data_IF_626328152967
#
_entry.id   IF_626328152967
#
_cell.length_a   1.000
_cell.length_b   1.000
_cell.length_c   1.000
_cell.angle_alpha   90.00
_cell.angle_beta   90.00
_cell.angle_gamma   90.00
#
_symmetry.space_group_name_H-M   'P 1'
#
loop_
_entity.id
_entity.type
_entity.pdbx_description
1 polymer ?
#
# COMPACT_ATOMS: atom_id res chain seq x y z
N UNK A 1 6.25 11.67 39.00
CA UNK A 1 4.98 11.84 38.08
C UNK A 1 5.73 12.53 36.83
N UNK A 2 6.43 14.10 37.00
CA UNK A 2 6.79 14.67 35.83
C UNK A 2 7.78 13.81 34.82
N UNK A 3 8.66 12.97 35.29
CA UNK A 3 9.34 12.25 34.64
C UNK A 3 8.77 10.85 33.63
N UNK A 4 7.63 10.34 34.33
CA UNK A 4 7.48 9.20 33.62
C UNK A 4 6.67 9.91 32.49
N UNK A 5 5.72 11.12 32.53
CA UNK A 5 5.10 12.03 31.65
C UNK A 5 6.25 12.59 30.43
N UNK A 6 7.09 12.86 30.91
CA UNK A 6 8.18 13.24 30.10
C UNK A 6 9.09 11.80 29.06
N UNK A 7 9.05 10.94 29.76
CA UNK A 7 9.43 9.44 29.12
C UNK A 7 8.45 8.78 28.41
N UNK A 8 6.65 9.13 28.54
CA UNK A 8 5.82 9.07 27.58
C UNK A 8 5.32 10.00 26.29
N UNK A 9 6.12 10.92 26.40
CA UNK A 9 5.92 12.48 25.29
C UNK A 9 6.83 11.97 24.54
N UNK A 10 8.20 11.18 25.03
CA UNK A 10 9.70 11.17 24.14
C UNK A 10 9.29 10.01 23.58
N UNK A 11 8.24 9.01 23.93
CA UNK A 11 7.56 7.45 23.48
C UNK A 11 6.73 7.97 21.78
N UNK A 12 5.78 8.81 22.25
CA UNK A 12 5.05 9.40 21.22
C UNK A 12 5.25 9.96 20.39
N UNK A 13 7.04 11.62 20.67
CA UNK A 13 7.68 11.87 19.36
C UNK A 13 8.19 10.88 18.47
N UNK A 14 8.95 9.59 18.94
CA UNK A 14 9.12 8.85 18.00
C UNK A 14 8.24 8.24 17.33
N UNK A 15 6.75 7.58 17.85
CA UNK A 15 5.59 7.64 17.17
C UNK A 15 5.29 8.29 16.18
N UNK A 16 5.41 9.14 15.97
CA UNK A 16 5.27 10.68 15.28
C UNK A 16 6.44 10.44 13.89
N UNK A 17 7.40 9.82 14.14
CA UNK A 17 8.27 9.59 12.87
C UNK A 17 7.59 8.53 12.07
N UNK A 18 6.83 7.69 12.53
CA UNK A 18 6.00 6.37 11.58
C UNK A 18 5.70 6.92 10.42
N UNK A 19 4.72 8.16 9.89
CA UNK A 19 4.73 7.86 8.68
C UNK A 19 5.17 7.92 7.32
N UNK A 20 6.42 8.04 7.63
CA UNK A 20 7.29 8.54 6.61
C UNK A 20 8.28 7.29 6.16
N UNK A 21 8.61 6.00 7.14
CA UNK A 21 9.17 4.96 7.81
C UNK A 21 8.56 4.21 7.12
N UNK A 22 7.31 3.96 7.56
CA UNK A 22 6.54 2.67 7.37
C UNK A 22 5.55 2.98 5.48
N UNK A 23 5.49 4.22 5.09
CA UNK A 23 5.15 4.09 3.61
C UNK A 23 6.66 3.41 2.93
N UNK A 24 7.61 3.99 2.96
CA UNK A 24 8.74 3.62 2.58
C UNK A 24 9.14 1.76 2.79
N UNK A 25 8.90 1.66 3.84
CA UNK A 25 8.79 0.16 4.09
C UNK A 25 7.56 -0.62 3.14
N UNK A 26 6.14 -0.22 3.22
CA UNK A 26 5.35 -0.39 2.69
C UNK A 26 5.58 -0.39 1.30
N UNK A 27 5.94 0.76 0.58
CA UNK A 27 6.39 0.93 -0.74
C UNK A 27 7.24 -0.18 -1.08
N UNK A 28 8.23 -0.71 -0.45
CA UNK A 28 9.49 -1.84 -0.93
C UNK A 28 8.38 -3.19 -1.00
N UNK A 29 7.42 -3.39 -0.02
CA UNK A 29 6.95 -4.31 0.29
C UNK A 29 5.97 -4.62 -1.04
N UNK A 30 5.63 -3.82 -1.28
CA UNK A 30 4.24 -3.47 -2.27
C UNK A 30 4.96 -3.57 -3.84
N UNK A 31 6.20 -3.41 -3.96
CA UNK A 31 6.84 -3.48 -4.99
C UNK A 31 7.14 -4.96 -5.32
N UNK A 32 8.14 -5.55 -4.28
CA UNK A 32 8.26 -6.82 -4.41
C UNK A 32 7.29 -7.51 -4.42
N UNK A 33 6.61 -7.44 -3.97
CA UNK A 33 5.32 -8.57 -4.28
C UNK A 33 4.84 -8.17 -5.49
N UNK A 34 4.38 -6.89 -6.36
CA UNK A 34 3.85 -7.43 -7.90
C UNK A 34 4.88 -7.89 -8.85
N UNK A 35 5.89 -6.91 -8.36
CA UNK A 35 7.43 -7.89 -9.28
C UNK A 35 7.20 -9.34 -9.37
N UNK A 36 7.28 -9.83 -8.15
CA UNK A 36 7.05 -11.48 -7.87
C UNK A 36 5.88 -11.57 -8.84
N UNK A 37 4.83 -11.10 -8.91
CA UNK A 37 3.54 -11.83 -9.68
C UNK A 37 3.63 -11.03 -11.13
N UNK A 38 4.77 -10.43 -11.69
CA UNK A 38 4.95 -9.90 -12.90
C UNK A 38 4.37 -8.99 -13.28
N UNK A 39 3.37 -7.77 -12.51
CA UNK A 39 2.55 -7.17 -12.76
C UNK A 39 3.17 -5.40 -12.66
N UNK A 40 4.24 -5.88 -12.23
CA UNK A 40 4.53 -4.55 -11.58
C UNK A 40 4.54 -3.26 -12.94
N UNK A 41 4.83 -3.41 -14.17
CA UNK A 41 4.45 -2.70 -15.21
C UNK A 41 3.72 -2.04 -15.37
N UNK A 42 2.17 -2.65 -15.11
CA UNK A 42 0.98 -1.92 -15.28
C UNK A 42 0.78 -0.58 -14.62
N UNK A 43 1.85 -0.32 -13.41
CA UNK A 43 2.40 0.97 -12.75
C UNK A 43 2.75 2.03 -13.96
N UNK A 44 3.81 1.68 -14.65
CA UNK A 44 4.23 2.84 -15.62
C UNK A 44 4.00 2.47 -16.53
N UNK A 45 3.19 1.09 -17.41
CA UNK A 45 3.09 1.18 -18.67
C UNK A 45 1.24 1.40 -19.16
N UNK A 46 1.22 2.10 -19.86
CA UNK A 46 -0.68 2.75 -20.12
C UNK A 46 -1.28 1.29 -20.71
N UNK A 47 -2.52 1.51 -20.53
CA UNK A 47 -3.32 0.90 -21.37
C UNK A 47 -3.31 1.02 -22.79
N UNK A 48 -3.38 -0.40 -23.66
CA UNK A 48 -3.00 -0.33 -24.96
C UNK A 48 -4.02 -0.08 -25.96
N UNK A 49 -3.75 0.43 -26.50
CA UNK A 49 -4.46 1.37 -27.90
C UNK A 49 -5.98 0.12 -28.00
N UNK A 50 -7.06 0.87 -28.47
CA UNK A 50 -7.61 -0.02 -29.65
C UNK A 50 -7.45 0.46 -30.96
N UNK A 51 -7.22 -0.94 -32.01
CA UNK A 51 -7.22 -0.60 -33.60
C UNK A 51 -8.55 -1.12 -33.98
N UNK A 52 -8.70 -0.56 -35.24
CA UNK A 52 -10.11 -0.42 -35.85
C UNK A 52 -9.70 -2.05 -36.83
N UNK A 53 -8.27 -2.91 -37.32
CA UNK A 53 -8.45 -4.07 -37.49
C UNK A 53 -7.45 -4.45 -36.56
N UNK A 54 -7.80 -5.01 -35.48
CA UNK A 54 -6.93 -5.29 -34.34
C UNK A 54 -6.84 -6.82 -34.63
N UNK A 55 -5.43 -7.42 -34.73
CA UNK A 55 -5.21 -8.72 -34.57
C UNK A 55 -5.19 -9.38 -33.18
N UNK A 56 -6.00 -10.57 -33.42
CA UNK A 56 -6.06 -11.13 -32.19
C UNK A 56 -4.88 -11.30 -31.01
N UNK A 57 -3.57 -11.37 -31.54
CA UNK A 57 -2.54 -10.99 -30.76
C UNK A 57 -2.49 -9.87 -30.00
N UNK A 58 -2.95 -8.57 -30.82
CA UNK A 58 -3.33 -7.07 -30.12
C UNK A 58 -4.45 -7.21 -28.93
N UNK A 59 -5.74 -8.59 -29.05
CA UNK A 59 -6.93 -8.25 -28.34
C UNK A 59 -6.49 -8.89 -26.73
N UNK A 60 -5.30 -10.39 -27.03
CA UNK A 60 -4.84 -10.97 -26.07
C UNK A 60 -3.70 -10.07 -25.38
N UNK A 61 -3.36 -9.07 -25.75
CA UNK A 61 -2.28 -8.74 -24.83
C UNK A 61 -3.24 -7.51 -24.07
N UNK A 62 -4.56 -6.81 -24.34
CA UNK A 62 -5.18 -6.31 -23.60
C UNK A 62 -5.25 -7.14 -22.62
N UNK A 63 -6.58 -8.42 -23.01
CA UNK A 63 -7.13 -8.80 -22.10
C UNK A 63 -6.28 -9.50 -21.02
N UNK A 64 -4.53 -9.36 -20.91
CA UNK A 64 -3.47 -9.71 -20.59
C UNK A 64 -3.32 -8.71 -19.38
N UNK A 65 -3.71 -7.36 -19.99
CA UNK A 65 -3.46 -6.27 -19.06
C UNK A 65 -4.24 -6.12 -18.16
N UNK A 66 -5.17 -5.92 -18.59
CA UNK A 66 -6.31 -5.94 -17.69
C UNK A 66 -6.73 -7.21 -16.77
N UNK A 67 -6.17 -8.29 -16.70
CA UNK A 67 -6.19 -9.12 -15.84
C UNK A 67 -5.35 -8.69 -15.14
N UNK A 68 -3.86 -7.90 -15.36
CA UNK A 68 -2.30 -7.88 -14.72
C UNK A 68 -3.10 -6.68 -13.74
N UNK A 69 -3.70 -5.68 -14.05
CA UNK A 69 -4.11 -4.39 -13.75
C UNK A 69 -4.98 -4.77 -12.19
N UNK A 70 -5.77 -5.60 -12.65
CA UNK A 70 -6.88 -6.26 -11.36
C UNK A 70 -6.35 -6.40 -10.92
N UNK A 71 -5.10 -7.77 -10.94
CA UNK A 71 -4.55 -8.60 -9.95
C UNK A 71 -3.68 -7.11 -9.28
N UNK A 72 -3.25 -6.17 -9.60
CA UNK A 72 -2.33 -5.45 -9.05
C UNK A 72 -3.16 -4.45 -7.88
N UNK A 73 -4.44 -3.94 -8.51
CA UNK A 73 -4.79 -2.73 -7.74
C UNK A 73 -5.72 -3.83 -6.38
N UNK A 74 -5.76 -4.96 -6.81
CA UNK A 74 -6.22 -6.01 -5.67
C UNK A 74 -5.19 -6.14 -4.69
N UNK A 75 -4.39 -5.79 -5.17
CA UNK A 75 -3.07 -6.05 -3.98
C UNK A 75 -2.64 -5.14 -3.58
N UNK A 76 -2.73 -4.09 -4.09
CA UNK A 76 -2.95 -2.71 -3.51
C UNK A 76 -3.43 -2.17 -2.40
N UNK A 77 -5.28 -2.25 -3.14
CA UNK A 77 -5.80 -1.82 -1.86
C UNK A 77 -6.18 -3.14 -0.50
N UNK A 78 -5.40 -4.35 -0.52
CA UNK A 78 -6.18 -5.20 0.74
C UNK A 78 -4.56 -4.84 1.26
N UNK A 79 -3.07 -4.60 1.04
CA UNK A 79 -2.27 -4.52 1.70
C UNK A 79 -2.64 -3.07 2.72
N UNK A 80 -3.53 -1.96 1.54
CA UNK A 80 -3.68 -0.50 2.11
C UNK A 80 -4.54 -0.83 3.15
N UNK A 81 -5.52 -1.80 2.98
CA UNK A 81 -6.20 -1.93 4.21
C UNK A 81 -5.91 -2.87 5.29
N UNK A 82 -4.96 -3.31 4.92
CA UNK A 82 -4.13 -3.89 6.45
C UNK A 82 -3.74 -2.84 6.56
N UNK A 83 -3.15 -1.81 6.26
CA UNK A 83 -2.10 -0.70 6.88
C UNK A 83 -3.21 -0.02 7.81
N UNK A 84 -4.36 0.06 7.06
CA UNK A 84 -5.44 0.94 7.64
C UNK A 84 -6.06 0.75 9.09
N UNK A 85 -6.57 0.01 8.85
CA UNK A 85 -7.12 -1.59 10.23
C UNK A 85 -5.80 -1.59 11.16
N UNK A 86 -4.78 -1.80 11.07
CA UNK A 86 -3.39 -1.90 12.14
C UNK A 86 -3.54 -0.17 12.57
N UNK A 87 -3.55 0.93 11.86
CA UNK A 87 -3.49 2.47 12.23
C UNK A 87 -5.02 2.54 12.77
N UNK A 88 -5.86 2.07 12.72
CA UNK A 88 -7.47 2.00 13.68
C UNK A 88 -7.25 1.57 14.40
N UNK A 89 -6.67 0.45 14.58
CA UNK A 89 -6.58 -0.68 16.30
C UNK A 89 -5.39 0.05 17.13
N UNK A 90 -4.26 0.62 16.13
CA UNK A 90 -3.48 1.31 17.23
C UNK A 90 -3.96 2.19 18.00
N UNK A 91 -4.94 3.35 17.67
CA UNK A 91 -5.14 4.20 17.76
C UNK A 91 -6.44 4.31 18.77
N UNK A 92 -7.30 3.21 18.74
CA UNK A 92 -8.57 2.78 19.39
C UNK A 92 -7.65 2.33 20.71
N UNK A 93 -6.09 1.31 20.95
CA UNK A 93 -5.92 1.52 21.97
C UNK A 93 -5.29 2.33 22.92
N UNK A 94 -4.94 3.39 22.00
CA UNK A 94 -4.14 4.76 22.53
C UNK A 94 -5.13 5.37 23.11
N UNK A 95 -6.15 5.38 22.30
CA UNK A 95 -7.82 5.95 23.58
C UNK A 95 -8.24 5.47 24.72
N UNK A 96 -7.81 3.70 24.49
CA UNK A 96 -8.14 2.89 25.76
C UNK A 96 -7.31 3.11 26.68
N UNK A 97 -6.08 3.68 26.60
CA UNK A 97 -4.98 3.79 27.76
C UNK A 97 -4.60 5.45 28.11
N UNK A 98 -5.92 6.33 27.65
CA UNK A 98 -5.84 7.54 28.13
C UNK A 98 -5.11 8.72 27.51
N UNK A 99 -3.79 7.74 26.04
CA UNK A 99 -3.13 8.60 25.82
C UNK A 99 -3.13 9.58 24.51
N UNK A 100 -4.61 9.53 23.73
CA UNK A 100 -4.88 10.56 22.98
C UNK A 100 -6.39 10.39 23.19
#
# INVERSE_FOLDING_TARGET
MAESVKEMTAKFSKLDKFEGVDFRRWQKKMHFLLTTLKVVYVLSTPFPDYMVDETVEQTRRRSKWENDDYICRGHILNVCLILFSISTRMLSLLKHFGMV
#
